data_IF_259559142742
#
_entry.id   IF_259559142742
#
_cell.length_a   1.000
_cell.length_b   1.000
_cell.length_c   1.000
_cell.angle_alpha   90.00
_cell.angle_beta   90.00
_cell.angle_gamma   90.00
#
_symmetry.space_group_name_H-M   'P 1'
#
loop_
_entity.id
_entity.type
_entity.pdbx_description
1 polymer ?
#
# COMPACT_ATOMS: atom_id res chain seq x y z
N UNK A 1 -15.98 2.12 -9.90
CA UNK A 1 -15.20 0.24 -9.55
C UNK A 1 -15.53 -0.99 -9.96
N UNK A 2 -15.56 -1.81 -10.88
CA UNK A 2 -15.60 -3.05 -10.75
C UNK A 2 -14.73 -3.67 -9.89
N UNK A 3 -14.86 -4.85 -8.74
CA UNK A 3 -14.03 -5.97 -7.86
C UNK A 3 -13.05 -6.04 -8.70
N UNK A 4 -12.99 -6.54 -9.73
CA UNK A 4 -11.40 -6.80 -9.88
C UNK A 4 -10.67 -5.40 -10.27
N UNK A 5 -11.09 -4.55 -10.79
CA UNK A 5 -10.41 -3.01 -11.40
C UNK A 5 -10.21 -2.21 -9.99
N UNK A 6 -11.01 -2.40 -8.84
CA UNK A 6 -10.21 -1.70 -7.59
C UNK A 6 -9.30 -3.13 -6.99
N UNK A 7 -9.40 -4.05 -7.16
CA UNK A 7 -8.49 -5.08 -6.29
C UNK A 7 -7.01 -4.76 -7.41
N UNK A 8 -7.31 -4.58 -8.54
CA UNK A 8 -6.16 -3.98 -9.67
C UNK A 8 -5.48 -2.81 -9.14
N UNK A 9 -6.14 -2.08 -8.62
CA UNK A 9 -5.63 -0.75 -8.29
C UNK A 9 -5.06 -0.66 -6.98
N UNK A 10 -5.79 -1.77 -5.84
CA UNK A 10 -4.99 -1.73 -4.89
C UNK A 10 -3.38 -2.12 -4.90
N UNK A 11 -3.46 -3.34 -5.74
CA UNK A 11 -2.06 -3.60 -5.78
C UNK A 11 -1.37 -2.54 -6.66
N UNK A 12 -1.58 -2.22 -7.61
CA UNK A 12 -0.56 -1.18 -8.55
C UNK A 12 -0.24 0.11 -7.00
N UNK A 13 -0.74 0.17 -6.27
CA UNK A 13 -0.61 1.34 -5.15
C UNK A 13 0.07 1.18 -4.52
N UNK A 14 0.38 -0.43 -4.05
CA UNK A 14 1.82 -0.89 -3.02
C UNK A 14 2.77 -1.64 -3.37
N UNK A 15 2.36 -1.94 -4.97
CA UNK A 15 3.64 -2.07 -5.66
C UNK A 15 4.29 -1.12 -6.41
N UNK A 16 5.29 -1.27 -5.85
CA UNK A 16 6.65 -0.14 -6.28
C UNK A 16 7.74 -0.61 -6.27
N UNK A 17 8.89 0.31 -6.63
CA UNK A 17 10.43 0.27 -6.65
C UNK A 17 10.50 -1.08 -5.35
N UNK A 18 10.30 -1.01 -4.29
CA UNK A 18 10.86 -1.86 -3.32
C UNK A 18 10.55 -3.02 -3.09
N UNK A 19 9.36 -3.22 -3.67
CA UNK A 19 8.56 -4.80 -3.98
C UNK A 19 9.84 -5.52 -4.85
N UNK A 20 9.97 -4.97 -6.23
CA UNK A 20 11.56 -5.00 -7.26
C UNK A 20 12.68 -5.22 -6.65
N UNK A 21 13.09 -4.23 -5.52
CA UNK A 21 14.38 -3.93 -5.20
C UNK A 21 14.62 -5.34 -4.54
N UNK A 22 13.56 -5.39 -3.86
CA UNK A 22 13.83 -6.50 -2.15
C UNK A 22 13.52 -7.68 -3.15
N UNK A 23 12.88 -8.35 -4.25
CA UNK A 23 12.06 -9.37 -4.41
C UNK A 23 13.89 -10.38 -4.74
N UNK A 24 14.72 -9.95 -4.78
CA UNK A 24 15.63 -11.33 -5.01
C UNK A 24 16.95 -10.42 -3.97
N UNK A 25 17.18 -9.27 -3.27
CA UNK A 25 18.36 -8.82 -2.91
C UNK A 25 17.69 -8.94 -0.99
N UNK A 26 16.35 -9.27 -0.70
CA UNK A 26 16.34 -9.95 0.35
C UNK A 26 16.69 -10.83 0.90
N UNK A 27 15.73 -11.67 0.08
CA UNK A 27 15.56 -13.94 0.59
C UNK A 27 17.23 -13.49 0.09
N UNK A 28 18.23 -12.79 -0.91
CA UNK A 28 19.50 -13.95 -0.78
C UNK A 28 20.41 -12.95 0.30
N UNK A 29 20.30 -12.18 0.65
CA UNK A 29 21.09 -11.30 1.94
C UNK A 29 20.62 -12.20 3.00
N UNK A 30 19.34 -12.63 3.76
CA UNK A 30 18.99 -13.60 4.47
C UNK A 30 19.34 -15.08 4.21
N UNK A 31 19.66 -15.67 3.32
CA UNK A 31 20.58 -16.83 2.43
C UNK A 31 22.19 -16.80 2.96
N UNK A 32 22.99 -15.53 2.93
CA UNK A 32 24.12 -15.58 3.25
C UNK A 32 24.25 -15.27 4.18
N UNK A 33 23.65 -14.59 5.33
CA UNK A 33 23.55 -13.88 6.72
C UNK A 33 21.90 -14.23 7.60
N UNK A 34 21.70 -15.29 7.72
CA UNK A 34 20.38 -15.99 7.98
C UNK A 34 20.42 -15.17 9.25
N UNK A 35 18.59 -15.10 9.96
CA UNK A 35 18.60 -14.47 10.48
C UNK A 35 18.81 -14.94 11.85
N UNK A 36 19.52 -14.20 13.17
CA UNK A 36 20.13 -14.12 14.33
C UNK A 36 21.08 -15.49 13.95
N UNK A 37 21.68 -15.40 13.21
CA UNK A 37 22.31 -16.84 12.92
C UNK A 37 21.50 -17.90 13.25
N UNK A 38 21.16 -18.45 13.07
CA UNK A 38 19.92 -19.74 13.15
C UNK A 38 19.88 -20.68 12.61
N UNK A 39 20.90 -20.54 11.49
CA UNK A 39 20.98 -21.63 10.57
C UNK A 39 22.62 -21.59 10.09
N UNK A 40 22.90 -22.58 8.98
CA UNK A 40 24.73 -22.41 8.40
C UNK A 40 24.35 -21.65 7.60
N UNK A 41 24.91 -20.39 7.21
CA UNK A 41 24.77 -19.76 6.10
C UNK A 41 24.65 -20.69 4.41
N UNK A 42 24.37 -19.74 3.24
CA UNK A 42 24.14 -20.56 2.39
C UNK A 42 23.34 -22.17 2.38
N UNK A 43 22.72 -22.40 3.50
CA UNK A 43 22.31 -23.76 3.60
C UNK A 43 20.49 -23.92 3.12
N UNK A 44 20.54 -24.84 2.66
CA UNK A 44 18.94 -25.00 2.59
C UNK A 44 17.97 -24.51 3.68
N UNK A 45 18.61 -24.47 4.76
CA UNK A 45 17.60 -23.80 6.02
C UNK A 45 17.36 -22.45 5.86
N UNK A 46 18.82 -21.75 5.68
CA UNK A 46 19.40 -20.76 5.21
C UNK A 46 18.19 -20.04 4.44
N UNK A 47 17.79 -20.36 3.53
CA UNK A 47 16.83 -20.81 2.51
C UNK A 47 15.66 -20.67 2.39
N UNK A 48 15.16 -21.80 3.25
CA UNK A 48 13.68 -21.66 3.72
C UNK A 48 13.20 -20.47 4.43
N UNK A 49 14.40 -20.49 5.29
CA UNK A 49 14.43 -19.07 6.52
C UNK A 49 14.28 -17.88 5.56
N UNK A 50 15.01 -17.26 4.81
CA UNK A 50 15.16 -16.36 3.95
C UNK A 50 14.00 -15.90 3.02
N UNK A 51 13.22 -16.95 2.43
CA UNK A 51 12.06 -17.38 2.22
C UNK A 51 10.99 -16.68 3.12
N UNK A 52 10.64 -17.09 4.05
CA UNK A 52 10.04 -17.11 4.96
C UNK A 52 10.09 -15.75 5.57
N UNK A 53 11.20 -14.97 5.71
CA UNK A 53 10.92 -13.60 6.65
C UNK A 53 10.82 -12.66 5.31
N UNK A 54 11.19 -12.86 4.00
CA UNK A 54 10.82 -11.86 2.93
C UNK A 54 8.99 -11.76 3.09
N UNK A 55 8.77 -13.26 2.94
CA UNK A 55 7.20 -12.98 2.85
C UNK A 55 6.16 -12.27 4.63
N UNK A 56 6.96 -12.62 5.67
CA UNK A 56 7.23 -12.13 6.78
C UNK A 56 6.77 -10.48 6.70
N UNK A 57 8.13 -9.90 6.29
CA UNK A 57 8.17 -8.57 6.01
C UNK A 57 6.92 -7.59 5.14
N UNK A 58 6.81 -8.64 3.74
CA UNK A 58 5.78 -8.12 2.69
C UNK A 58 4.49 -8.40 2.69
N UNK A 59 4.02 -9.38 3.90
CA UNK A 59 2.96 -10.00 3.85
C UNK A 59 1.85 -8.93 5.00
N UNK A 60 1.05 -10.02 5.93
CA UNK A 60 0.31 -9.48 6.51
C UNK A 60 0.07 -7.93 6.94
N UNK A 61 1.53 -8.08 7.92
CA UNK A 61 1.81 -6.79 8.84
C UNK A 61 1.78 -5.59 8.12
N UNK A 62 2.62 -5.14 7.20
CA UNK A 62 2.62 -4.66 5.80
C UNK A 62 1.85 -3.58 5.46
N UNK A 63 0.64 -4.76 4.72
CA UNK A 63 -0.53 -4.46 4.14
C UNK A 63 -2.13 -4.08 5.22
N UNK A 64 -1.76 -4.49 6.35
CA UNK A 64 -2.11 -4.22 7.81
C UNK A 64 -2.45 -2.89 8.20
N UNK A 65 -1.18 -1.93 8.08
CA UNK A 65 -0.42 -0.96 8.47
C UNK A 65 -1.28 0.29 7.46
N UNK A 66 -1.05 -0.01 6.50
CA UNK A 66 -2.26 0.59 4.58
C UNK A 66 -3.98 0.45 5.22
N UNK A 67 -4.25 -0.89 5.24
CA UNK A 67 -5.59 -0.86 5.31
C UNK A 67 -6.15 -0.01 7.16
N UNK A 68 -5.47 -0.08 7.76
CA UNK A 68 -6.16 0.61 9.04
C UNK A 68 -6.16 2.23 8.78
N UNK A 69 -4.62 2.95 8.04
CA UNK A 69 -4.89 3.86 7.98
C UNK A 69 -6.15 4.57 6.74
N UNK A 70 -5.98 3.71 5.41
CA UNK A 70 -6.64 3.33 4.27
C UNK A 70 -8.50 3.49 4.89
N UNK A 71 -8.73 2.73 5.87
CA UNK A 71 -10.13 2.23 6.85
C UNK A 71 -10.56 3.61 7.41
N UNK A 72 -9.65 4.62 7.78
CA UNK A 72 -9.88 5.24 9.06
C UNK A 72 -10.24 6.11 8.17
N UNK A 73 -9.60 6.73 7.07
CA UNK A 73 -9.85 8.07 5.79
C UNK A 73 -11.10 7.49 5.56
N UNK A 74 -11.21 6.34 4.85
CA UNK A 74 -12.65 5.83 3.93
C UNK A 74 -13.67 6.13 5.18
N UNK A 75 -13.76 5.61 6.17
CA UNK A 75 -14.79 6.12 7.48
C UNK A 75 -15.11 7.17 7.65
N UNK A 76 -14.24 7.73 7.69
CA UNK A 76 -14.24 9.45 8.28
C UNK A 76 -15.17 10.46 6.86
N UNK A 77 -14.12 10.39 5.58
CA UNK A 77 -14.65 10.67 4.56
C UNK A 77 -16.21 10.36 3.65
N UNK A 78 -16.56 9.36 3.58
CA UNK A 78 -17.50 8.51 3.36
C UNK A 78 -18.79 8.33 3.88
N UNK A 79 -18.56 7.92 5.07
CA UNK A 79 -19.55 7.49 6.04
C UNK A 79 -19.41 8.47 7.23
N UNK A 80 -18.75 9.57 7.72
CA UNK A 80 -18.72 11.01 8.26
C UNK A 80 -18.64 12.27 7.27
N UNK A 81 -18.75 11.90 6.22
CA UNK A 81 -19.24 13.33 5.50
C UNK A 81 -17.96 14.35 5.68
N UNK A 82 -17.03 13.96 6.30
CA UNK A 82 -15.76 14.73 6.72
C UNK A 82 -14.73 15.38 5.63
N UNK A 83 -13.22 16.13 5.70
CA UNK A 83 -12.27 16.10 4.73
C UNK A 83 -11.57 14.79 5.15
N UNK A 84 -11.11 14.44 3.92
CA UNK A 84 -9.89 12.90 4.58
C UNK A 84 -8.60 13.46 4.80
N UNK A 85 -8.56 14.00 5.74
CA UNK A 85 -7.28 14.64 6.40
C UNK A 85 -6.85 13.44 7.88
N UNK A 86 -6.02 13.14 7.86
CA UNK A 86 -5.06 12.36 9.03
C UNK A 86 -5.92 12.89 10.50
N UNK A 87 -5.90 13.79 10.42
CA UNK A 87 -6.18 14.55 12.10
C UNK A 87 -7.77 14.36 12.05
N UNK A 88 -8.67 13.94 10.94
CA UNK A 88 -9.99 13.99 11.22
C UNK A 88 -10.71 12.67 12.10
N UNK A 89 -9.49 11.56 11.69
CA UNK A 89 -10.05 10.29 12.06
C UNK A 89 -9.36 10.14 13.79
N UNK A 90 -9.09 11.21 14.33
CA UNK A 90 -9.20 10.93 15.93
C UNK A 90 -10.26 11.87 16.39
N UNK A 91 -11.59 12.49 15.32
CA UNK A 91 -12.64 13.39 15.85
C UNK A 91 -13.55 13.12 16.65
N UNK A 92 -13.50 11.65 17.35
CA UNK A 92 -14.27 10.55 17.78
C UNK A 92 -13.48 10.65 19.36
N UNK A 93 -12.51 10.84 19.37
CA UNK A 93 -11.11 10.69 20.90
C UNK A 93 -11.02 12.25 21.07
N UNK A 94 -11.51 13.18 20.30
CA UNK A 94 -10.46 14.55 20.60
C UNK A 94 -10.95 15.27 20.14
N UNK A 95 -12.42 15.39 19.60
CA UNK A 95 -13.31 16.20 19.60
C UNK A 95 -13.27 17.66 18.53
N UNK A 96 -13.49 18.79 18.99
CA UNK A 96 -13.08 19.86 18.00
C UNK A 96 -11.50 20.16 18.30
N UNK A 97 -10.89 19.54 19.02
CA UNK A 97 -9.47 19.76 19.61
C UNK A 97 -8.60 19.82 17.76
N UNK A 98 -8.83 18.83 16.70
CA UNK A 98 -8.88 18.00 15.69
C UNK A 98 -8.95 19.57 14.91
N UNK A 99 -9.48 20.69 15.34
CA UNK A 99 -9.74 22.01 14.33
C UNK A 99 -8.50 22.91 14.82
N UNK A 100 -7.87 22.71 15.89
CA UNK A 100 -6.72 23.53 16.72
C UNK A 100 -5.34 23.33 16.29
N UNK A 101 -4.41 23.68 17.20
CA UNK A 101 -3.06 23.20 16.72
C UNK A 101 -2.22 21.78 16.73
N UNK A 102 -3.31 21.24 17.78
CA UNK A 102 -3.37 19.48 17.97
C UNK A 102 -3.59 18.75 16.69
N UNK A 103 -4.77 19.12 15.76
CA UNK A 103 -4.87 19.00 14.88
C UNK A 103 -3.90 18.90 13.37
N UNK A 104 -3.23 20.41 13.47
CA UNK A 104 -2.29 20.73 12.66
C UNK A 104 -1.27 19.61 12.91
N UNK A 105 -0.65 19.66 14.08
CA UNK A 105 0.45 18.69 14.24
C UNK A 105 0.36 17.43 13.95
N UNK A 106 -0.95 16.62 14.16
CA UNK A 106 -1.27 15.27 13.09
C UNK A 106 -1.15 15.42 11.77
N UNK A 107 -1.33 16.43 11.73
CA UNK A 107 -1.32 16.52 10.10
C UNK A 107 0.17 16.79 9.01
N UNK A 108 0.86 17.23 10.19
CA UNK A 108 2.34 18.15 9.37
C UNK A 108 3.33 16.93 9.94
N UNK A 109 2.84 15.89 10.85
CA UNK A 109 3.75 14.43 11.02
C UNK A 109 3.26 13.91 9.90
N UNK A 110 2.43 13.55 9.44
CA UNK A 110 2.26 12.49 8.72
C UNK A 110 2.52 12.70 7.13
N UNK A 111 2.52 14.16 6.64
CA UNK A 111 3.46 15.26 5.63
C UNK A 111 4.95 14.37 5.95
N UNK A 112 5.17 14.77 7.22
CA UNK A 112 6.57 14.56 7.37
C UNK A 112 7.42 13.00 6.77
N UNK A 113 6.21 12.26 7.46
CA UNK A 113 6.45 10.59 6.96
C UNK A 113 6.28 10.50 5.98
N UNK A 114 5.28 10.68 5.11
CA UNK A 114 5.13 10.87 3.83
C UNK A 114 6.16 11.02 2.86
N UNK A 115 7.15 12.32 3.49
CA UNK A 115 8.18 12.37 2.57
C UNK A 115 9.13 12.05 2.48
N UNK A 116 9.71 11.50 3.86
CA UNK A 116 10.56 11.01 3.99
C UNK A 116 10.36 9.39 3.43
N UNK A 117 9.33 8.88 3.65
CA UNK A 117 8.85 7.37 3.09
C UNK A 117 8.79 7.44 1.67
N UNK A 118 8.58 8.30 0.75
CA UNK A 118 8.78 8.38 -0.78
C UNK A 118 9.87 8.74 -1.03
N UNK A 119 10.92 9.73 -0.27
CA UNK A 119 12.29 9.96 -0.39
C UNK A 119 13.09 8.75 -0.65
N UNK A 120 12.83 8.04 -0.10
CA UNK A 120 13.40 6.83 0.62
C UNK A 120 13.48 5.57 -0.65
N UNK A 121 11.94 5.50 -0.92
CA UNK A 121 11.78 4.63 -2.33
C UNK A 121 12.15 5.03 -3.67
N UNK A 122 12.46 6.46 -3.88
CA UNK A 122 13.03 7.46 -4.79
C UNK A 122 14.77 6.98 -4.74
N UNK A 123 15.15 7.21 -3.83
CA UNK A 123 16.51 6.89 -3.42
C UNK A 123 16.59 5.59 -3.85
N UNK A 124 16.04 4.23 -3.56
CA UNK A 124 15.92 2.92 -3.63
C UNK A 124 16.44 2.71 -5.32
N UNK A 125 15.04 3.39 -5.47
CA UNK A 125 14.70 3.28 -7.22
C UNK A 125 16.01 3.72 -7.98
N UNK A 126 16.77 4.98 -7.70
CA UNK A 126 17.57 5.38 -8.37
C UNK A 126 19.06 4.56 -8.19
N UNK A 127 19.26 4.21 -7.31
CA UNK A 127 20.40 3.06 -6.57
C UNK A 127 20.35 1.84 -7.50
N UNK A 128 19.02 1.28 -7.70
CA UNK A 128 18.33 -0.01 -8.82
C UNK A 128 18.58 0.52 -10.11
N UNK A 129 18.41 1.90 -10.43
CA UNK A 129 18.24 1.96 -11.80
C UNK A 129 19.63 2.21 -12.35
N UNK A 130 20.23 3.01 -11.76
CA UNK A 130 21.91 3.01 -11.81
C UNK A 130 23.04 1.16 -11.81
N UNK A 131 22.44 0.09 -11.10
CA UNK A 131 22.80 -0.97 -11.60
C UNK A 131 22.66 -1.69 -12.66
N UNK A 132 20.97 -1.41 -13.15
CA UNK A 132 20.25 -1.77 -13.82
C UNK A 132 21.43 -1.70 -15.26
N UNK A 133 21.57 0.16 -15.44
CA UNK A 133 22.04 0.73 -16.57
C UNK A 133 23.58 0.02 -15.96
N UNK A 134 24.50 -0.38 -15.50
CA UNK A 134 25.48 -1.31 -15.25
C UNK A 134 25.27 -2.40 -16.09
N UNK A 135 24.18 -3.41 -15.55
CA UNK A 135 24.37 -4.41 -16.15
C UNK A 135 23.78 -4.58 -17.18
N UNK A 136 23.11 -3.48 -18.41
CA UNK A 136 22.43 -3.55 -19.67
C UNK A 136 23.67 -2.70 -20.74
N UNK A 137 23.99 -1.72 -19.96
CA UNK A 137 25.05 -0.45 -20.73
C UNK A 137 26.22 -0.45 -20.25
N UNK A 138 27.10 -0.96 -19.33
CA UNK A 138 28.25 -1.46 -18.74
C UNK A 138 28.18 0.37 -18.11
N UNK A 139 27.61 1.16 -17.80
CA UNK A 139 27.92 2.60 -16.92
C UNK A 139 28.13 1.70 -15.55
N UNK A 140 29.06 3.30 -15.03
CA UNK A 140 29.76 2.89 -13.32
C UNK A 140 28.59 3.35 -12.89
N UNK A 141 29.09 2.60 -11.35
CA UNK A 141 28.03 2.46 -10.31
C UNK A 141 28.65 3.65 -9.47
N UNK A 142 27.84 4.59 -8.82
CA UNK A 142 27.80 5.43 -7.77
C UNK A 142 27.02 6.45 -7.80
N UNK A 143 27.62 8.03 -6.69
CA UNK A 143 26.50 8.35 -6.19
C UNK A 143 26.38 9.38 -7.59
N UNK A 144 27.49 10.35 -8.35
CA UNK A 144 27.67 10.80 -9.20
C UNK A 144 26.44 10.42 -10.35
N UNK A 145 26.68 9.27 -10.91
CA UNK A 145 25.59 8.47 -11.50
C UNK A 145 24.49 8.43 -10.83
N UNK A 146 23.99 8.17 -9.86
CA UNK A 146 22.83 8.31 -9.01
C UNK A 146 22.06 9.58 -9.04
N UNK A 147 22.90 10.44 -8.74
CA UNK A 147 22.41 11.75 -8.89
C UNK A 147 22.30 12.21 -10.01
N UNK A 148 22.70 12.15 -11.59
CA UNK A 148 22.40 11.98 -12.75
C UNK A 148 21.02 11.52 -13.12
N UNK A 149 20.86 10.64 -12.75
CA UNK A 149 19.60 9.70 -12.56
C UNK A 149 18.68 10.32 -12.30
N UNK A 150 18.24 10.69 -10.77
CA UNK A 150 17.46 11.32 -10.00
C UNK A 150 17.27 12.71 -10.82
N UNK A 151 18.12 13.30 -11.01
CA UNK A 151 17.56 14.61 -12.09
C UNK A 151 16.87 14.28 -13.31
N UNK A 152 17.29 13.32 -13.78
CA UNK A 152 16.83 12.34 -15.28
C UNK A 152 15.29 12.08 -14.81
N UNK A 153 15.00 11.40 -14.21
CA UNK A 153 13.60 11.13 -13.64
C UNK A 153 13.16 12.07 -12.78
N UNK A 154 13.60 13.21 -11.81
CA UNK A 154 12.93 14.19 -11.31
C UNK A 154 12.74 15.15 -12.76
N UNK A 155 13.25 15.62 -13.83
CA UNK A 155 12.72 16.08 -14.54
C UNK A 155 11.27 15.50 -15.50
N UNK A 156 11.43 14.40 -15.42
CA UNK A 156 9.95 13.69 -16.04
C UNK A 156 9.09 13.53 -15.39
N UNK A 157 8.90 13.25 -14.17
CA UNK A 157 7.87 12.97 -13.36
C UNK A 157 7.21 14.26 -12.68
N UNK A 158 8.04 15.63 -12.41
CA UNK A 158 8.05 16.73 -12.56
C UNK A 158 7.21 17.26 -13.50
N UNK A 159 7.58 17.04 -14.84
CA UNK A 159 6.65 17.73 -16.13
C UNK A 159 5.65 17.08 -16.11
N UNK A 160 5.60 15.72 -15.63
CA UNK A 160 4.49 14.91 -15.52
C UNK A 160 3.41 15.46 -14.77
N UNK A 161 3.94 15.90 -13.17
CA UNK A 161 3.04 16.37 -12.52
C UNK A 161 2.74 18.20 -13.07
N UNK A 162 3.04 18.75 -13.70
CA UNK A 162 2.24 20.01 -14.08
C UNK A 162 1.49 19.38 -15.45
N UNK A 163 1.25 18.67 -15.75
CA UNK A 163 0.08 17.78 -16.65
C UNK A 163 -1.18 17.59 -16.20
N UNK A 164 -2.59 17.74 -16.49
CA UNK A 164 -3.69 17.51 -16.49
C UNK A 164 -3.41 15.93 -15.86
N UNK A 165 -4.38 15.40 -14.87
CA UNK A 165 -3.72 14.09 -14.06
C UNK A 165 -4.86 13.40 -14.42
N UNK A 166 -5.45 13.24 -15.86
CA UNK A 166 -6.43 12.08 -16.30
C UNK A 166 -6.25 11.48 -17.80
N UNK A 167 -4.90 12.31 -18.36
CA UNK A 167 -4.70 11.91 -19.54
C UNK A 167 -3.30 11.20 -19.68
N UNK A 168 -2.12 10.97 -19.30
CA UNK A 168 -1.33 10.37 -19.04
C UNK A 168 -0.70 9.69 -17.83
N UNK A 169 -0.89 9.90 -16.88
CA UNK A 169 -0.63 9.01 -15.29
C UNK A 169 -1.55 7.05 -15.72
N UNK A 170 -2.40 7.32 -16.16
CA UNK A 170 -3.30 6.23 -16.45
C UNK A 170 -2.29 4.89 -17.34
N UNK A 171 -2.44 5.31 -17.85
CA UNK A 171 -1.68 5.08 -19.57
C UNK A 171 -0.26 4.30 -19.32
N UNK A 172 0.45 5.08 -18.27
CA UNK A 172 1.84 4.91 -17.24
C UNK A 172 1.50 3.54 -16.50
N UNK A 173 0.53 3.89 -15.95
CA UNK A 173 0.04 3.00 -14.78
C UNK A 173 -0.47 1.44 -15.54
N UNK A 174 -1.07 1.50 -17.00
CA UNK A 174 -1.41 0.25 -16.96
C UNK A 174 -0.31 -0.60 -17.53
N UNK A 175 0.02 0.35 -18.60
CA UNK A 175 1.40 -0.56 -18.91
C UNK A 175 2.58 -0.90 -18.21
N UNK A 176 2.35 -0.49 -17.28
CA UNK A 176 3.67 -0.53 -15.62
C UNK A 176 3.01 -1.97 -14.87
N UNK A 177 1.61 -2.36 -14.97
CA UNK A 177 0.83 -3.25 -14.83
C UNK A 177 1.44 -4.59 -15.60
N UNK A 178 1.49 -3.93 -16.69
CA UNK A 178 1.25 -5.53 -17.84
C UNK A 178 2.58 -5.41 -17.78
N UNK A 179 3.46 -5.03 -18.04
CA UNK A 179 4.94 -5.24 -17.55
C UNK A 179 5.60 -5.58 -16.67
N UNK A 180 4.99 -5.78 -15.67
CA UNK A 180 4.78 -6.48 -14.40
C UNK A 180 4.57 -7.40 -14.56
N UNK A 181 3.31 -7.83 -14.67
CA UNK A 181 3.02 -9.05 -14.85
C UNK A 181 3.23 -9.82 -16.35
N UNK A 182 3.67 -9.37 -17.17
CA UNK A 182 4.52 -10.09 -18.06
C UNK A 182 5.81 -10.72 -17.53
N UNK A 183 6.68 -9.90 -16.55
CA UNK A 183 7.78 -10.13 -16.52
C UNK A 183 7.73 -11.18 -15.40
N UNK A 184 7.01 -11.27 -14.45
CA UNK A 184 6.26 -12.20 -13.23
C UNK A 184 6.19 -13.46 -14.25
N UNK A 185 4.96 -13.33 -15.02
CA UNK A 185 4.58 -14.44 -15.70
C UNK A 185 5.75 -15.70 -16.65
N UNK A 186 6.50 -14.37 -17.47
CA UNK A 186 7.75 -15.01 -17.95
C UNK A 186 8.63 -16.02 -17.08
N UNK A 187 9.24 -14.90 -16.43
CA UNK A 187 10.21 -15.21 -14.91
C UNK A 187 9.84 -16.68 -14.31
N UNK A 188 8.28 -16.83 -14.02
CA UNK A 188 7.84 -17.81 -13.06
C UNK A 188 7.93 -19.39 -14.37
N UNK A 189 7.51 -19.35 -15.71
CA UNK A 189 7.36 -20.49 -16.40
C UNK A 189 8.73 -20.77 -17.42
N UNK A 190 9.97 -19.78 -17.04
CA UNK A 190 11.20 -20.00 -18.09
C UNK A 190 11.96 -19.71 -17.02
N UNK A 191 11.96 -19.66 -15.60
CA UNK A 191 12.51 -19.88 -14.60
C UNK A 191 12.37 -21.87 -13.91
N UNK A 192 12.78 -21.92 -12.81
CA UNK A 192 12.73 -23.39 -12.14
C UNK A 192 11.56 -23.49 -11.42
N UNK A 193 10.06 -23.56 -12.35
CA UNK A 193 9.02 -23.52 -11.85
C UNK A 193 8.18 -24.43 -10.69
N UNK A 194 9.09 -25.64 -10.64
CA UNK A 194 8.63 -26.72 -10.07
C UNK A 194 9.35 -26.55 -8.86
N UNK A 195 10.44 -25.91 -8.65
CA UNK A 195 10.94 -25.05 -6.91
C UNK A 195 10.84 -24.09 -6.75
N UNK A 196 10.11 -22.90 -7.80
CA UNK A 196 9.33 -21.50 -7.25
C UNK A 196 8.02 -22.28 -6.53
N UNK A 197 7.21 -23.34 -6.69
CA UNK A 197 6.12 -23.12 -6.58
C UNK A 197 6.41 -24.12 -5.41
N UNK A 198 7.26 -25.63 -5.22
CA UNK A 198 7.42 -25.86 -4.31
C UNK A 198 7.70 -25.11 -2.50
N UNK A 199 9.24 -23.85 -3.10
CA UNK A 199 9.43 -23.30 -1.86
C UNK A 199 8.30 -22.18 -1.76
N UNK A 200 7.77 -21.78 -2.65
CA UNK A 200 6.33 -21.28 -2.01
C UNK A 200 5.25 -21.78 -1.30
N UNK A 201 5.28 -23.10 -1.51
CA UNK A 201 4.37 -23.51 -0.70
C UNK A 201 5.05 -24.03 1.12
N UNK A 202 6.15 -24.42 1.03
CA UNK A 202 6.61 -24.41 2.18
C UNK A 202 6.84 -22.83 2.70
N UNK A 203 6.90 -21.79 2.41
CA UNK A 203 6.96 -20.38 2.82
C UNK A 203 6.02 -20.08 3.43
N UNK A 204 5.01 -20.35 2.58
CA UNK A 204 3.49 -19.82 3.27
C UNK A 204 3.38 -20.61 4.86
N UNK A 205 3.42 -22.10 4.29
CA UNK A 205 3.60 -22.93 5.79
C UNK A 205 4.08 -22.20 6.63
N UNK A 206 5.43 -22.34 6.45
CA UNK A 206 6.37 -21.60 7.18
C UNK A 206 6.23 -20.51 8.31
N UNK A 207 5.72 -19.54 7.48
CA UNK A 207 5.20 -18.19 7.58
C UNK A 207 3.99 -18.42 8.42
N UNK A 208 2.70 -18.92 8.48
CA UNK A 208 1.32 -19.07 9.15
C UNK A 208 1.93 -19.68 10.39
N UNK A 209 2.80 -20.99 10.51
CA UNK A 209 3.20 -21.14 11.50
C UNK A 209 3.86 -20.42 12.22
N UNK A 210 4.55 -19.59 12.14
CA UNK A 210 5.51 -18.80 13.04
C UNK A 210 5.77 -17.34 12.99
N UNK A 211 4.56 -16.91 12.33
CA UNK A 211 3.78 -15.20 12.33
C UNK A 211 3.87 -14.61 13.61
N UNK A 212 2.82 -15.52 14.88
CA UNK A 212 2.90 -14.98 16.06
C UNK A 212 4.38 -14.41 16.76
N UNK A 213 5.13 -15.77 16.85
CA UNK A 213 6.66 -15.93 17.29
C UNK A 213 7.80 -14.75 16.59
N UNK A 214 7.65 -14.74 15.10
CA UNK A 214 8.47 -13.54 14.35
C UNK A 214 7.85 -12.59 14.47
N UNK A 215 6.62 -11.91 15.00
CA UNK A 215 6.30 -10.52 15.50
C UNK A 215 6.48 -10.47 17.15
N UNK A 216 7.04 -11.14 17.84
CA UNK A 216 7.47 -10.65 18.98
C UNK A 216 8.82 -10.97 19.46
N UNK A 217 9.67 -10.90 18.78
CA UNK A 217 11.09 -11.56 18.28
C UNK A 217 11.66 -9.95 18.52
N UNK A 218 12.28 -9.95 19.70
CA UNK A 218 13.88 -9.12 20.22
C UNK A 218 14.93 -9.21 20.10
N UNK A 219 15.98 -9.15 20.47
CA UNK A 219 17.50 -9.71 20.94
C UNK A 219 18.11 -9.40 21.79
N UNK A 220 17.46 -8.72 22.89
CA UNK A 220 18.23 -7.85 24.09
C UNK A 220 19.50 -8.27 25.09
N UNK A 221 19.31 -10.28 24.50
CA UNK A 221 20.26 -10.81 25.62
C UNK A 221 21.50 -11.36 24.58
N UNK A 222 21.52 -11.07 22.98
CA UNK A 222 22.58 -11.04 22.32
C UNK A 222 23.09 -10.23 21.42
N UNK A 223 22.24 -8.92 21.79
CA UNK A 223 23.03 -7.85 20.86
C UNK A 223 22.58 -8.11 19.58
N UNK A 224 22.17 -9.03 18.78
CA UNK A 224 22.17 -8.57 17.51
C UNK A 224 21.46 -7.82 16.60
N UNK A 225 21.70 -7.33 15.96
CA UNK A 225 21.16 -5.85 15.13
C UNK A 225 20.11 -6.86 14.20
N UNK A 226 19.93 -7.41 13.56
CA UNK A 226 19.44 -8.09 12.57
C UNK A 226 18.09 -7.30 12.48
N UNK A 227 17.07 -7.49 13.86
CA UNK A 227 15.70 -7.15 14.06
C UNK A 227 15.58 -5.58 13.47
N UNK A 228 16.77 -4.94 13.61
CA UNK A 228 16.71 -3.16 13.37
C UNK A 228 17.20 -2.73 12.29
N UNK A 229 17.55 -3.66 11.41
CA UNK A 229 18.14 -3.54 10.19
C UNK A 229 17.04 -4.21 8.94
N UNK A 230 16.58 -4.69 9.07
CA UNK A 230 15.43 -5.67 8.66
C UNK A 230 13.80 -5.67 9.04
N UNK A 231 13.74 -6.09 10.14
CA UNK A 231 12.31 -5.77 10.24
C UNK A 231 11.22 -4.20 10.90
N UNK A 232 12.40 -3.83 11.84
CA UNK A 232 12.03 -2.00 12.04
C UNK A 232 12.23 -1.50 10.62
N UNK A 233 13.23 -1.65 10.16
CA UNK A 233 13.08 -0.83 8.99
C UNK A 233 12.19 -1.02 7.67
N UNK A 234 11.81 -2.15 7.73
CA UNK A 234 10.23 -2.42 6.66
C UNK A 234 9.54 -2.21 7.23
N UNK A 235 9.21 -1.97 8.50
CA UNK A 235 7.79 -2.11 8.60
C UNK A 235 7.78 -0.32 9.00
N UNK A 236 8.74 0.05 9.70
CA UNK A 236 8.88 2.02 9.74
C UNK A 236 8.74 2.59 8.39
N UNK A 237 9.62 2.05 6.82
CA UNK A 237 9.31 2.41 5.73
C UNK A 237 7.56 2.56 5.31
N UNK A 238 7.35 0.91 5.63
CA UNK A 238 5.84 1.51 5.20
C UNK A 238 4.96 1.59 6.05
N UNK A 239 5.11 2.27 7.52
CA UNK A 239 4.21 2.91 8.20
C UNK A 239 4.59 4.89 8.15
N UNK A 240 5.98 4.88 7.21
CA UNK A 240 5.98 6.42 6.78
C UNK A 240 5.11 6.34 5.06
N UNK A 241 4.86 5.51 4.27
CA UNK A 241 3.89 5.03 3.13
C UNK A 241 2.53 5.28 3.53
N UNK A 242 1.90 4.65 5.29
CA UNK A 242 0.96 4.61 5.54
C UNK A 242 -0.07 6.01 5.00
N UNK A 243 0.04 7.20 5.40
CA UNK A 243 -0.55 7.98 5.22
C UNK A 243 -1.31 8.34 3.74
N UNK A 244 -0.01 7.97 2.45
CA UNK A 244 -0.15 8.20 1.45
C UNK A 244 -0.72 6.90 0.80
N UNK A 245 -0.61 6.00 0.93
CA UNK A 245 -1.20 4.73 0.51
C UNK A 245 -2.59 4.79 0.88
N UNK A 246 -2.81 4.66 2.24
CA UNK A 246 -3.88 4.67 3.04
C UNK A 246 -4.90 5.77 2.61
N UNK A 247 -4.60 6.96 1.95
CA UNK A 247 -5.39 7.90 1.45
C UNK A 247 -5.65 7.58 -0.07
N UNK A 248 -4.94 6.62 -0.86
CA UNK A 248 -5.19 6.82 -2.36
C UNK A 248 -6.44 5.31 -1.92
N UNK A 249 -6.02 3.81 -1.33
CA UNK A 249 -7.08 3.54 -1.25
C UNK A 249 -8.29 3.61 -0.57
N UNK A 250 -8.40 4.49 0.34
CA UNK A 250 -9.60 5.28 0.60
C UNK A 250 -10.18 5.73 -0.55
N UNK A 251 -9.57 6.46 -1.12
CA UNK A 251 -10.53 6.92 -2.36
C UNK A 251 -10.67 6.33 -3.41
N UNK A 252 -10.23 4.95 -3.42
CA UNK A 252 -10.51 3.91 -5.05
C UNK A 252 -12.08 3.14 -3.78
N UNK A 253 -11.59 3.07 -3.13
CA UNK A 253 -12.59 2.22 -2.00
C UNK A 253 -14.50 2.58 -1.80
N UNK A 254 -14.84 3.72 -2.25
CA UNK A 254 -15.88 4.37 -2.33
C UNK A 254 -17.20 3.39 -2.77
N UNK A 255 -18.00 2.71 -2.18
CA UNK A 255 -19.21 2.04 -1.99
C UNK A 255 -19.08 0.22 -1.97
N UNK A 256 -17.31 0.20 -0.90
CA UNK A 256 -17.15 -1.09 -0.09
C UNK A 256 -17.60 -1.55 1.10
N UNK A 257 -17.90 -2.12 1.33
CA UNK A 257 -18.07 -2.66 2.59
C UNK A 257 -16.80 -2.56 3.81
N UNK A 258 -16.49 -2.51 4.77
CA UNK A 258 -15.70 -2.41 5.55
C UNK A 258 -14.91 -3.84 5.54
N UNK A 259 -16.05 -5.10 5.38
CA UNK A 259 -15.72 -6.65 5.04
C UNK A 259 -14.92 -6.15 3.87
N UNK A 260 -14.96 -6.55 3.06
CA UNK A 260 -14.50 -6.40 1.65
C UNK A 260 -12.95 -5.33 1.28
N UNK A 261 -13.34 -3.96 2.08
CA UNK A 261 -12.33 -3.46 2.36
C UNK A 261 -10.91 -3.96 2.91
N UNK A 262 -11.13 -4.72 4.14
CA UNK A 262 -10.05 -5.54 4.96
C UNK A 262 -9.74 -6.64 4.42
N UNK A 263 -10.86 -7.65 3.72
CA UNK A 263 -10.37 -8.85 3.15
C UNK A 263 -9.75 -8.31 1.11
N UNK A 264 -10.00 -7.49 0.69
CA UNK A 264 -9.19 -6.94 -0.55
C UNK A 264 -7.85 -6.61 -0.21
N UNK A 265 -7.66 -4.76 0.53
CA UNK A 265 -6.53 -4.44 0.77
C UNK A 265 -5.32 -5.18 1.35
N UNK A 266 -5.85 -6.36 2.44
CA UNK A 266 -4.83 -6.94 2.72
C UNK A 266 -4.41 -8.65 1.71
N UNK A 267 -5.56 -8.65 1.78
CA UNK A 267 -5.43 -10.24 1.04
C UNK A 267 -5.13 -10.42 -0.42
N UNK A 268 -5.21 -9.33 -1.34
CA UNK A 268 -4.97 -9.85 -2.61
C UNK A 268 -3.55 -8.95 -2.52
N UNK A 269 -2.94 -7.84 -1.89
CA UNK A 269 -1.72 -7.78 -2.35
C UNK A 269 -0.38 -8.80 -1.52
N UNK A 270 -1.14 -9.34 -0.25
CA UNK A 270 -0.62 -10.37 0.08
C UNK A 270 0.13 -11.40 -0.86
N UNK A 271 -0.98 -11.95 -1.30
CA UNK A 271 -1.25 -12.73 -2.16
C UNK A 271 -0.43 -12.63 -3.47
N UNK A 272 -0.06 -11.54 -3.70
CA UNK A 272 0.89 -10.99 -5.16
C UNK A 272 2.37 -10.82 -4.93
N UNK A 273 2.28 -10.33 -3.41
CA UNK A 273 3.70 -10.42 -3.06
C UNK A 273 4.35 -11.77 -2.36
N UNK A 274 3.74 -12.78 -2.47
CA UNK A 274 3.86 -13.74 -2.03
C UNK A 274 4.67 -14.69 -3.41
N UNK A 275 3.64 -14.31 -4.22
CA UNK A 275 4.00 -14.88 -5.86
C UNK A 275 4.89 -14.31 -6.25
N UNK A 276 5.34 -13.01 -6.26
CA UNK A 276 6.52 -12.35 -6.66
C UNK A 276 7.73 -12.52 -6.00
N UNK A 277 7.91 -12.44 -4.54
CA UNK A 277 8.93 -13.14 -3.97
C UNK A 277 9.14 -14.68 -3.93
N UNK A 278 8.60 -15.10 -4.42
CA UNK A 278 8.93 -16.84 -4.44
C UNK A 278 9.25 -16.58 -5.98
N UNK A 279 8.54 -16.13 -7.17
CA UNK A 279 9.57 -15.99 -8.86
C UNK A 279 10.48 -15.95 -8.53
N UNK A 280 11.05 -14.83 -7.91
CA UNK A 280 12.28 -14.01 -8.00
C UNK A 280 13.08 -14.38 -7.16
N UNK A 281 12.75 -14.25 -5.70
CA UNK A 281 13.61 -14.81 -5.01
C UNK A 281 14.10 -16.37 -4.87
N UNK A 282 12.60 -16.80 -5.11
CA UNK A 282 12.76 -18.36 -5.43
C UNK A 282 13.61 -18.62 -6.64
N UNK A 283 14.08 -18.20 -7.46
CA UNK A 283 14.87 -18.58 -9.01
C UNK A 283 15.88 -18.09 -8.48
N UNK A 284 16.49 -16.84 -7.74
CA UNK A 284 17.80 -16.85 -7.27
C UNK A 284 18.48 -17.37 -6.21
N UNK A 285 17.55 -18.47 -5.36
CA UNK A 285 18.10 -19.69 -4.24
C UNK A 285 18.55 -20.60 -5.10
N UNK A 286 17.54 -21.10 -6.14
CA UNK A 286 17.74 -21.76 -6.89
C UNK A 286 18.82 -21.79 -7.51
N UNK A 287 19.20 -21.04 -8.43
CA UNK A 287 20.42 -21.08 -9.14
C UNK A 287 21.65 -20.66 -8.55
N UNK A 288 21.77 -19.89 -7.18
CA UNK A 288 22.78 -20.24 -6.13
C UNK A 288 22.78 -21.78 -5.35
N UNK A 289 21.73 -22.40 -5.19
CA UNK A 289 21.86 -23.84 -4.29
C UNK A 289 22.27 -25.12 -5.71
N UNK A 290 21.82 -24.55 -6.82
CA UNK A 290 21.75 -26.25 -7.59
C UNK A 290 22.86 -25.78 -9.10
N UNK A 291 22.78 -24.36 -8.95
CA UNK A 291 23.69 -24.26 -10.58
C UNK A 291 25.35 -23.54 -10.70
N UNK A 292 25.38 -23.10 -9.55
CA UNK A 292 26.65 -22.63 -8.56
C UNK A 292 26.47 -21.24 -9.32
N UNK A 293 25.91 -20.38 -9.49
CA UNK A 293 25.55 -19.01 -9.70
C UNK A 293 26.13 -18.35 -7.95
N UNK A 294 26.81 -17.03 -8.29
CA UNK A 294 27.55 -15.88 -7.38
C UNK A 294 26.75 -15.03 -6.90
N UNK A 295 25.47 -15.58 -6.61
CA UNK A 295 24.34 -14.33 -6.51
C UNK A 295 24.53 -13.69 -5.38
N UNK A 296 24.87 -14.63 -4.15
CA UNK A 296 25.76 -14.01 -2.59
C UNK A 296 26.86 -13.49 -2.70
N UNK A 297 28.01 -13.58 -3.20
CA UNK A 297 28.75 -12.50 -3.53
C UNK A 297 28.15 -11.28 -4.15
N UNK A 298 27.06 -11.26 -5.17
CA UNK A 298 26.87 -10.30 -5.91
C UNK A 298 25.96 -9.48 -4.92
N UNK A 299 25.07 -9.73 -3.76
CA UNK A 299 24.09 -9.02 -2.98
C UNK A 299 25.27 -8.63 -1.81
N UNK A 300 26.11 -9.42 -1.90
CA UNK A 300 26.62 -8.88 -0.60
C UNK A 300 28.28 -7.66 -1.14
N UNK A 301 28.43 -7.42 -2.27
CA UNK A 301 29.25 -6.77 -3.25
C UNK A 301 28.63 -5.31 -3.27
N UNK A 302 27.01 -5.61 -4.17
CA UNK A 302 26.08 -4.34 -4.32
C UNK A 302 24.65 -5.18 -4.36
N UNK A 303 24.37 -4.91 -3.37
CA UNK A 303 22.73 -5.32 -3.02
C UNK A 303 21.50 -5.18 -4.07
N UNK A 304 21.72 -3.91 -4.72
CA UNK A 304 20.88 -3.78 -5.92
C UNK A 304 21.28 -4.16 -7.06
N UNK A 305 22.24 -4.79 -7.34
CA UNK A 305 22.55 -5.18 -8.35
C UNK A 305 22.09 -7.15 -8.65
N UNK A 306 21.80 -7.83 -7.59
CA UNK A 306 21.11 -9.01 -7.36
C UNK A 306 20.14 -9.64 -7.96
N UNK A 307 19.17 -8.65 -8.39
CA UNK A 307 18.26 -8.62 -9.14
C UNK A 307 18.56 -8.82 -10.85
N UNK A 308 19.59 -8.33 -11.31
CA UNK A 308 20.29 -8.09 -12.65
C UNK A 308 20.81 -9.15 -13.05
N UNK A 309 21.70 -9.68 -11.91
CA UNK A 309 22.12 -10.68 -12.09
C UNK A 309 21.63 -12.15 -11.84
N UNK A 310 20.35 -11.98 -11.11
CA UNK A 310 19.57 -13.36 -11.16
C UNK A 310 19.12 -13.76 -12.76
N UNK A 311 18.84 -12.50 -13.53
CA UNK A 311 18.34 -12.33 -14.87
C UNK A 311 19.32 -13.13 -15.89
N UNK A 312 20.51 -12.88 -15.50
CA UNK A 312 21.32 -13.83 -16.52
C UNK A 312 21.05 -15.06 -16.50
N UNK A 313 20.91 -15.60 -15.97
CA UNK A 313 20.45 -17.11 -15.76
C UNK A 313 19.40 -17.63 -16.56
N UNK A 314 18.48 -16.56 -16.79
CA UNK A 314 17.03 -17.01 -17.55
C UNK A 314 17.53 -16.43 -19.18
N UNK A 315 16.51 -17.26 -20.18
CA UNK A 315 16.63 -16.70 -21.38
C UNK A 315 16.67 -15.49 -22.16
N UNK A 316 16.68 -15.24 -23.04
CA UNK A 316 16.69 -13.35 -23.53
C UNK A 316 17.35 -12.56 -22.23
N UNK A 317 18.43 -12.37 -21.67
CA UNK A 317 19.11 -11.82 -20.58
C UNK A 317 19.01 -10.09 -20.86
N UNK A 318 19.45 -9.96 -22.15
CA UNK A 318 19.30 -8.50 -22.44
C UNK A 318 17.92 -8.04 -22.73
N UNK A 319 17.11 -8.41 -23.07
CA UNK A 319 15.27 -8.19 -23.34
C UNK A 319 15.58 -7.92 -21.49
N UNK A 320 15.31 -9.02 -21.20
CA UNK A 320 14.81 -8.75 -19.70
C UNK A 320 15.49 -7.65 -18.53
N UNK A 321 16.35 -7.86 -18.91
CA UNK A 321 17.22 -6.56 -17.90
C UNK A 321 17.02 -5.05 -18.46
N UNK A 322 16.69 -5.03 -19.76
CA UNK A 322 15.97 -3.83 -20.36
C UNK A 322 14.41 -3.81 -19.98
N UNK A 323 13.91 -4.78 -20.33
CA UNK A 323 12.41 -4.42 -19.71
C UNK A 323 12.46 -4.07 -18.32
N UNK A 324 13.08 -5.02 -17.07
CA UNK A 324 13.17 -4.87 -16.26
C UNK A 324 13.42 -3.51 -15.62
N UNK A 325 14.54 -2.64 -16.49
CA UNK A 325 15.09 -1.32 -16.21
C UNK A 325 14.02 -0.90 -16.22
N UNK A 326 13.40 -0.63 -17.23
CA UNK A 326 12.26 0.02 -18.11
C UNK A 326 10.81 0.12 -16.75
N UNK A 327 10.59 -1.20 -16.06
CA UNK A 327 9.93 -1.41 -15.62
C UNK A 327 9.84 -0.18 -13.88
N UNK A 328 11.36 -0.47 -13.52
CA UNK A 328 11.60 -0.29 -12.59
C UNK A 328 11.79 1.99 -12.85
N UNK A 329 11.89 2.21 -13.46
CA UNK A 329 12.03 3.85 -13.94
C UNK A 329 10.44 4.01 -13.91
N UNK A 330 9.51 3.53 -14.48
CA UNK A 330 7.98 3.86 -14.11
C UNK A 330 7.59 3.40 -13.08
N UNK A 331 7.87 2.51 -12.50
CA UNK A 331 7.58 2.91 -10.98
C UNK A 331 8.01 3.84 -10.27
N UNK A 332 9.44 4.23 -10.38
CA UNK A 332 9.84 5.28 -9.74
C UNK A 332 9.23 6.63 -9.95
N UNK A 333 8.81 7.05 -11.40
CA UNK A 333 8.00 8.28 -11.58
C UNK A 333 6.36 7.98 -11.05
N UNK A 334 6.00 6.91 -11.46
CA UNK A 334 4.39 7.15 -10.92
C UNK A 334 4.45 6.88 -9.15
N UNK A 335 5.27 6.27 -8.74
CA UNK A 335 5.35 6.34 -7.04
C UNK A 335 5.33 7.76 -7.05
N UNK A 336 6.50 8.86 -7.24
CA UNK A 336 6.86 10.08 -7.18
C UNK A 336 5.55 11.24 -7.27
N UNK A 337 5.25 10.89 -8.63
CA UNK A 337 4.10 11.61 -8.74
C UNK A 337 2.98 11.11 -8.19
N UNK A 338 2.67 10.19 -7.92
CA UNK A 338 1.32 10.02 -6.81
C UNK A 338 1.37 10.49 -5.76
N UNK A 339 2.52 10.62 -4.88
CA UNK A 339 2.70 11.25 -3.76
C UNK A 339 2.97 12.55 -3.98
N UNK A 340 3.56 13.54 -4.84
CA UNK A 340 3.34 14.66 -5.07
C UNK A 340 2.07 15.22 -5.09
N UNK A 341 1.16 14.06 -5.52
CA UNK A 341 -0.19 14.73 -5.52
C UNK A 341 -0.67 14.28 -4.22
N UNK A 342 -1.35 13.81 -3.19
CA UNK A 342 -1.38 13.58 -1.65
C UNK A 342 -0.80 13.99 -1.25
N UNK A 343 0.53 14.48 -0.93
CA UNK A 343 1.18 15.86 -0.09
C UNK A 343 0.54 17.06 -0.46
N UNK A 344 0.14 17.09 -2.12
CA UNK A 344 -0.20 18.12 -2.00
C UNK A 344 -1.89 18.78 -1.72
N UNK A 345 -2.48 17.08 -1.65
CA UNK A 345 -3.73 17.32 -0.97
C UNK A 345 -3.43 17.22 0.84
N UNK A 346 -3.03 16.90 1.25
CA UNK A 346 -2.63 17.17 2.90
C UNK A 346 -2.26 18.35 3.26
N UNK A 347 -1.55 19.33 2.38
CA UNK A 347 -0.81 20.36 2.68
C UNK A 347 -2.11 21.79 1.76
N UNK A 348 -3.26 20.98 1.50
CA UNK A 348 -4.44 21.96 0.89
C UNK A 348 -5.84 21.61 1.46
N UNK A 349 -5.57 21.92 3.15
CA UNK A 349 -6.75 21.13 3.84
C UNK A 349 -7.69 19.95 2.89
N UNK A 350 -7.46 18.81 2.54
CA UNK A 350 -8.05 17.65 2.12
C UNK A 350 -8.79 17.96 0.62
N UNK A 351 -8.40 19.31 -0.11
CA UNK A 351 -8.65 18.94 -1.59
C UNK A 351 -8.25 18.38 -2.41
N UNK A 352 -9.19 17.47 -2.81
CA UNK A 352 -8.72 16.46 -4.07
C UNK A 352 -7.94 16.85 -5.65
N UNK A 353 -7.97 18.01 -5.59
CA UNK A 353 -7.12 18.45 -6.60
C UNK A 353 -6.32 19.93 -5.98
N UNK A 354 -5.52 19.15 -5.66
CA UNK A 354 -4.42 20.83 -5.49
C UNK A 354 -3.68 21.14 -6.16
N UNK A 355 -3.24 22.49 -5.93
CA UNK A 355 -2.56 23.29 -6.86
C UNK A 355 -1.65 22.81 -7.78
N UNK A 356 -0.87 23.24 -9.08
CA UNK A 356 0.21 22.51 -9.89
C UNK A 356 1.35 23.17 -9.40
N UNK A 357 1.12 24.46 -8.50
CA UNK A 357 2.47 24.81 -7.71
C UNK A 357 2.66 23.80 -6.33
N UNK A 358 1.88 23.43 -5.95
CA UNK A 358 1.98 22.67 -4.67
C UNK A 358 2.54 21.38 -4.41
N UNK A 359 1.71 20.75 -6.03
CA UNK A 359 2.83 19.17 -6.40
C UNK A 359 4.19 19.66 -6.74
N UNK A 360 4.14 20.70 -7.70
CA UNK A 360 5.67 20.97 -7.98
C UNK A 360 6.36 21.38 -7.03
N UNK A 361 5.96 21.91 -5.90
CA UNK A 361 6.96 22.10 -4.53
C UNK A 361 7.42 20.90 -3.68
N UNK A 362 6.26 20.38 -3.52
CA UNK A 362 6.05 18.57 -3.22
C UNK A 362 7.38 17.83 -3.77
N UNK A 363 7.13 17.76 -4.89
CA UNK A 363 7.56 16.98 -6.19
C UNK A 363 9.01 17.18 -5.73
N UNK A 364 9.96 18.85 -5.95
CA UNK A 364 11.28 19.08 -5.55
C UNK A 364 11.89 19.08 -3.62
N UNK A 365 10.62 18.95 -3.35
CA UNK A 365 11.44 18.85 -1.78
C UNK A 365 11.28 17.10 -1.68
N UNK A 366 10.94 16.77 -2.33
CA UNK A 366 10.64 14.92 -2.55
C UNK A 366 12.59 14.89 -2.82
N UNK A 367 13.09 15.06 -4.49
CA UNK A 367 13.77 15.00 -4.93
C UNK A 367 15.34 15.86 -4.29
N UNK A 368 14.88 16.69 -3.41
CA UNK A 368 16.01 17.67 -2.48
C UNK A 368 16.55 16.33 -1.52
N UNK A 369 15.45 16.03 -0.83
CA UNK A 369 15.46 14.79 0.37
C UNK A 369 16.10 13.92 0.25
N UNK A 370 15.67 12.92 -1.55
CA UNK A 370 16.30 11.97 -1.82
C UNK A 370 18.06 12.14 -2.20
N UNK A 371 18.45 13.08 -2.88
CA UNK A 371 19.41 14.18 -3.49
C UNK A 371 20.42 13.43 -2.15
N UNK A 372 19.86 14.47 -1.02
CA UNK A 372 20.78 14.99 -0.16
C UNK A 372 20.93 13.25 0.71
N UNK A 373 19.96 12.03 0.71
CA UNK A 373 20.28 11.00 1.61
C UNK A 373 21.12 10.24 0.73
N UNK A 374 21.00 10.33 -0.94
CA UNK A 374 22.30 9.41 -1.77
C UNK A 374 23.83 9.98 -1.22
N UNK A 375 23.71 11.14 -0.93
CA UNK A 375 24.84 11.95 -0.66
C UNK A 375 25.40 11.69 0.89
N UNK A 376 24.36 11.73 1.79
CA UNK A 376 25.18 11.30 2.87
C UNK A 376 25.33 10.32 3.35
N UNK A 377 25.28 8.87 2.77
CA UNK A 377 25.62 7.34 3.16
C UNK A 377 24.60 6.68 2.17
N UNK A 378 24.26 6.93 1.07
CA UNK A 378 23.35 6.10 -0.17
C UNK A 378 22.31 5.40 1.12
N UNK A 379 21.95 3.86 0.78
CA UNK A 379 21.05 3.25 0.91
C UNK A 379 20.72 3.22 2.72
N UNK A 380 21.93 2.52 3.66
CA UNK A 380 22.15 3.13 4.75
C UNK A 380 21.15 4.26 5.72
N UNK A 381 21.71 5.63 5.03
CA UNK A 381 21.01 7.07 5.49
C UNK A 381 19.43 6.67 4.81
N UNK A 382 18.99 5.77 3.38
CA UNK A 382 17.93 5.72 3.59
C UNK A 382 16.68 5.40 4.08
N UNK A 383 17.32 4.10 4.95
CA UNK A 383 17.09 3.48 6.03
C UNK A 383 16.67 3.84 7.11
N UNK A 384 18.23 4.25 7.59
CA UNK A 384 18.22 5.27 8.67
C UNK A 384 16.96 6.22 9.11
N UNK A 385 16.47 7.29 8.14
CA UNK A 385 15.62 8.34 7.92
C UNK A 385 14.35 7.70 7.64
N UNK A 386 14.20 6.89 7.80
CA UNK A 386 12.37 6.01 7.27
C UNK A 386 12.38 5.44 8.58
N UNK A 387 12.96 5.31 9.36
CA UNK A 387 12.63 4.57 10.71
C UNK A 387 12.74 5.86 11.66
N UNK A 388 13.36 6.63 11.84
CA UNK A 388 12.92 8.20 12.64
C UNK A 388 12.02 8.48 12.10
N UNK A 389 11.59 9.29 10.70
CA UNK A 389 10.45 9.41 10.43
C UNK A 389 9.03 8.66 10.19
N UNK A 390 8.99 7.59 10.41
CA UNK A 390 7.95 6.69 11.04
C UNK A 390 7.60 6.41 12.63
N UNK A 391 8.16 7.07 13.08
CA UNK A 391 8.35 6.96 14.78
C UNK A 391 7.58 7.40 15.49
N UNK A 392 7.13 8.98 14.75
CA UNK A 392 5.96 9.67 15.27
C UNK A 392 4.51 8.91 15.03
N UNK A 393 4.57 8.78 13.90
CA UNK A 393 3.43 8.34 12.91
C UNK A 393 3.08 7.27 13.28
N UNK A 394 3.90 6.04 13.69
CA UNK A 394 3.64 4.95 14.45
C UNK A 394 2.75 4.65 15.78
N UNK A 395 2.78 6.13 16.60
CA UNK A 395 2.37 6.66 18.02
C UNK A 395 0.96 6.50 17.26
N UNK A 396 0.84 7.85 16.28
CA UNK A 396 -0.49 7.97 15.83
C UNK A 396 -1.53 7.39 15.33
N UNK A 397 -0.55 6.05 14.52
CA UNK A 397 -1.58 5.06 14.38
C UNK A 397 -1.95 4.26 15.07
N UNK A 398 -1.11 3.68 16.42
CA UNK A 398 -2.08 3.69 17.68
C UNK A 398 -3.29 4.03 17.98
N UNK A 399 -3.33 5.12 18.25
CA UNK A 399 -4.00 5.97 18.56
C UNK A 399 -5.31 6.52 17.04
N UNK A 400 -5.20 6.38 16.46
CA UNK A 400 -5.98 6.02 15.20
C UNK A 400 -6.82 4.60 15.12
N UNK A 401 -6.24 3.74 15.42
CA UNK A 401 -6.54 2.28 15.34
C UNK A 401 -7.79 2.79 16.82
N UNK A 402 -7.46 3.04 18.06
CA UNK A 402 -8.54 3.39 19.36
C UNK A 402 -9.41 3.98 18.78
N UNK A 403 -9.65 5.40 17.98
CA UNK A 403 -10.34 6.46 17.31
C UNK A 403 -11.45 5.59 16.25
N UNK A 404 -10.86 4.72 15.52
CA UNK A 404 -11.75 4.27 14.64
C UNK A 404 -12.53 3.02 15.10
N UNK A 405 -11.95 2.29 16.13
CA UNK A 405 -12.83 0.98 16.85
C UNK A 405 -13.71 2.20 17.35
N UNK A 406 -13.66 3.28 18.51
CA UNK A 406 -14.46 3.69 19.23
C UNK A 406 -15.74 4.26 18.06
N UNK A 407 -15.33 4.80 16.99
CA UNK A 407 -16.05 5.40 15.99
C UNK A 407 -17.09 4.04 15.38
N UNK A 408 -16.83 3.13 14.96
CA UNK A 408 -17.48 2.22 15.19
C UNK A 408 -18.53 1.50 15.65
N UNK A 409 -18.03 1.68 17.03
CA UNK A 409 -18.72 1.15 18.53
C UNK A 409 -19.63 1.83 18.39
N UNK A 410 -19.47 3.24 18.02
CA UNK A 410 -20.45 4.48 18.37
C UNK A 410 -21.71 4.41 17.36
N UNK A 411 -21.23 4.10 15.94
CA UNK A 411 -22.12 4.08 15.12
C UNK A 411 -23.31 2.96 15.22
N UNK A 412 -22.67 1.74 15.59
CA UNK A 412 -23.47 0.13 16.11
C UNK A 412 -24.40 0.40 16.73
N UNK A 413 -24.06 1.21 17.81
CA UNK A 413 -25.03 1.49 19.16
C UNK A 413 -26.14 2.24 18.55
N UNK A 414 -25.53 3.31 17.71
CA UNK A 414 -26.77 4.10 17.38
C UNK A 414 -27.84 3.18 16.67
N UNK A 415 -27.36 2.28 15.28
CA UNK A 415 -28.00 1.97 14.84
C UNK A 415 -28.53 0.64 15.71
N UNK A 416 -28.47 -0.03 16.61
CA UNK A 416 -29.27 -1.33 17.26
C UNK A 416 -29.96 -0.21 18.01
N UNK A 417 -30.37 0.42 18.56
CA UNK A 417 -30.99 1.76 19.53
C UNK A 417 -32.32 2.64 18.43
N UNK A 418 -31.72 2.52 16.90
CA UNK A 418 -32.83 2.64 16.29
C UNK A 418 -33.38 1.81 15.86
N UNK A 419 -32.88 0.59 15.46
CA UNK A 419 -33.61 -0.89 15.41
C UNK A 419 -34.37 -1.37 16.31
N UNK A 420 -34.57 -1.37 17.94
CA UNK A 420 -34.98 -1.22 19.15
C UNK A 420 -36.63 -0.13 18.78
N UNK A 421 -35.74 1.00 18.73
CA UNK A 421 -37.10 2.17 18.39
C UNK A 421 -37.97 1.98 17.73
N UNK A 422 -37.81 1.35 16.17
CA UNK A 422 -38.12 1.42 15.12
C UNK A 422 -38.60 -0.14 15.26
N UNK A 423 -38.74 -1.01 15.91
CA UNK A 423 -39.32 -2.23 16.31
C UNK A 423 -40.43 -2.07 17.14
N UNK A 424 -40.40 -1.76 18.29
CA UNK A 424 -41.08 -0.63 19.32
C UNK A 424 -42.17 -0.29 19.22
N UNK A 425 -42.53 0.72 17.52
CA UNK A 425 -43.01 1.71 17.14
C UNK A 425 -44.06 0.76 16.27
N UNK A 426 -43.16 -0.49 15.33
CA UNK A 426 -44.11 -1.26 14.71
C UNK A 426 -44.99 -2.14 15.36
N UNK A 427 -44.64 -2.05 16.90
CA UNK A 427 -45.24 -3.02 17.69
C UNK A 427 -46.61 -2.69 18.19
N UNK A 428 -46.16 -1.32 18.84
CA UNK A 428 -47.24 -0.08 18.86
C UNK A 428 -48.54 -0.21 17.53
N UNK A 429 -48.19 0.06 16.60
CA UNK A 429 -49.03 0.20 15.60
C UNK A 429 -49.90 -0.75 15.49
N UNK A 430 -49.01 -1.96 15.39
CA UNK A 430 -49.65 -3.42 15.03
C UNK A 430 -51.26 -3.75 16.17
N UNK A 431 -50.75 -3.01 17.51
CA UNK A 431 -51.72 -3.81 18.82
C UNK A 431 -52.35 -2.20 18.77
N UNK A 432 -52.61 -1.14 18.12
CA UNK A 432 -53.70 -0.46 17.55
C UNK A 432 -54.20 -0.47 16.37
N UNK A 433 -53.68 -1.70 15.39
CA UNK A 433 -54.65 -1.86 14.27
C UNK A 433 -55.66 -2.94 14.51
N UNK A 434 -55.12 -3.76 15.64
CA UNK A 434 -55.66 -4.91 16.20
C UNK A 434 -56.95 -4.45 16.87
N UNK A 435 -56.75 -3.43 17.88
CA UNK A 435 -57.64 -2.95 18.29
C UNK A 435 -59.21 -2.11 17.61
N UNK A 436 -58.57 -1.34 16.98
CA UNK A 436 -59.14 -1.32 15.66
C UNK A 436 -60.02 -2.55 15.10
N UNK A 437 -59.49 -3.15 14.54
CA UNK A 437 -59.88 -4.68 14.15
C UNK A 437 -61.32 -5.19 15.09
N UNK A 438 -61.02 -4.91 16.00
CA UNK A 438 -61.55 -5.60 17.01
C UNK A 438 -63.10 -4.91 17.76
N UNK A 439 -62.93 -3.56 17.09
CA UNK A 439 -64.10 -2.53 17.48
C UNK A 439 -65.47 -2.57 16.05
N UNK A 440 -65.07 -3.59 15.38
CA UNK A 440 -66.24 -3.92 14.19
C UNK A 440 -66.09 -2.87 13.09
N UNK A 441 -65.08 -3.18 11.76
CA UNK A 441 -65.83 -2.44 10.36
C UNK A 441 -67.48 -2.93 10.65
N UNK A 442 -67.79 -1.90 10.75
CA UNK A 442 -69.10 -1.83 10.55
C UNK A 442 -69.94 -1.45 8.90
N UNK A 443 -70.89 -2.00 8.05
CA UNK A 443 -70.39 -1.50 6.77
C UNK A 443 -71.47 -0.54 6.66
N UNK A 444 -71.04 0.68 6.15
CA UNK A 444 -71.80 1.84 5.84
C UNK A 444 -73.03 1.27 5.34
N UNK A 445 -74.58 1.69 6.12
CA UNK A 445 -75.89 1.40 5.48
C UNK A 445 -75.85 2.21 4.59
N UNK A 446 -76.19 1.34 2.83
CA UNK A 446 -76.67 1.55 1.83
C UNK A 446 -77.51 3.01 1.62
N UNK A 447 -77.23 4.04 2.37
CA UNK A 447 -78.23 5.39 1.94
C UNK A 447 -78.20 6.47 0.90
N UNK A 448 -78.17 6.36 -0.54
CA UNK A 448 -78.63 7.46 -1.06
C UNK A 448 -77.96 7.36 -2.43
N UNK A 449 -78.53 6.54 -3.75
CA UNK A 449 -78.00 7.43 -5.29
C UNK A 449 -77.93 8.94 -4.93
N UNK A 450 -76.80 9.53 -5.21
CA UNK A 450 -76.12 10.87 -5.97
C UNK A 450 -75.51 10.29 -7.10
N UNK A 451 -75.85 10.77 -8.28
CA UNK A 451 -74.88 10.61 -9.77
C UNK A 451 -73.99 11.24 -9.69
N UNK A 452 -72.85 10.90 -10.34
CA UNK A 452 -71.51 11.46 -10.14
C UNK A 452 -71.09 12.78 -11.37
N UNK A 453 -70.53 13.29 -10.77
CA UNK A 453 -70.37 14.54 -11.60
C UNK A 453 -69.48 14.45 -12.14
N UNK A 454 -69.44 14.89 -14.14
CA UNK A 454 -69.08 15.15 -14.98
C UNK A 454 -67.33 15.70 -15.31
N UNK A 455 -66.97 15.02 -16.11
CA UNK A 455 -65.29 15.00 -16.14
C UNK A 455 -65.16 16.08 -16.55
N UNK A 456 -64.25 17.24 -16.58
CA UNK A 456 -63.73 18.50 -17.44
C UNK A 456 -63.57 17.77 -18.27
N UNK A 457 -63.30 18.35 -19.43
CA UNK A 457 -62.74 17.92 -21.05
C UNK A 457 -61.39 17.74 -21.04
N UNK A 458 -60.42 17.72 -21.49
CA UNK A 458 -58.81 17.54 -21.81
C UNK A 458 -59.04 18.64 -23.03
N UNK A 459 -58.28 19.47 -22.48
CA UNK A 459 -57.14 20.35 -23.58
C UNK A 459 -56.00 20.22 -23.72
N UNK A 460 -55.43 19.62 -24.98
CA UNK A 460 -54.00 20.07 -24.94
C UNK A 460 -53.67 20.79 -25.42
N UNK A 461 -52.41 21.80 -24.65
CA UNK A 461 -51.58 22.53 -25.65
C UNK A 461 -51.54 23.87 -24.23
N UNK A 462 -49.99 23.73 -23.78
CA UNK A 462 -49.38 24.26 -23.55
C UNK A 462 -48.16 24.25 -22.78
#
# INVERSE_FOLDING_TARGET
FSYLTWLGMIFSAGMGVGLVFWAVAEPMSHFVSPPFGSAEPESPQAASMAMRYSLFHWGFHQWANFALVGLAIAYVRFRLQRPGLISEAFRSTMGDRVDSGAGHAINILAVVSTVFGVATTLGLGVIQINSGLGAVAGTAFGVSQQLFILAGVAAVFLLCSLAPLESGIRYVSDANMVLAAGLLVFVFFFGPTDFITAAMTNAIGDYFSNMVGMSLVMTPYTGDDWVERWTIFYWAWGLSWAPFVGSFIARISRGRTIREFVFGVIGMPVLLSTVWFSTFGGSALYFELFEGAALGEAVTTEMSSALFATLEYLPGTAILGGLMLVLIVLFVITSANSATFVLGMFTSKGVLNPKRWSRLTWGIVQVSVAGVLLLSGGLEALQTISILAAFPFMVLMIFMATALLKSLRNEQRQIELHEAMTRERLLRLLAESDDLGDKGWKPAEEGGSEAPPEQPENNPRA
#
